data_IF_299161578594
#
_entry.id   IF_299161578594
#
_cell.length_a   1.000
_cell.length_b   1.000
_cell.length_c   1.000
_cell.angle_alpha   90.00
_cell.angle_beta   90.00
_cell.angle_gamma   90.00
#
_symmetry.space_group_name_H-M   'P 1'
#
loop_
_entity.id
_entity.type
_entity.pdbx_description
1 polymer ?
#
# COMPACT_ATOMS: atom_id res chain seq x y z
N UNK A 1 12.38 11.27 -13.36
CA UNK A 1 10.95 10.76 -12.84
C UNK A 1 9.81 12.10 -12.95
N UNK A 2 8.78 11.16 -13.62
CA UNK A 2 7.82 12.10 -14.06
C UNK A 2 6.91 12.39 -12.21
N UNK A 3 6.22 13.34 -12.07
CA UNK A 3 5.48 13.32 -10.66
C UNK A 3 4.21 12.37 -11.14
N UNK A 4 3.52 12.47 -12.20
CA UNK A 4 2.41 11.56 -12.41
C UNK A 4 2.51 10.28 -12.20
N UNK A 5 4.11 9.90 -12.35
CA UNK A 5 4.51 8.68 -12.72
C UNK A 5 4.06 7.89 -11.23
N UNK A 6 4.88 8.44 -10.44
CA UNK A 6 5.05 8.70 -9.17
C UNK A 6 3.81 8.29 -8.07
N UNK A 7 3.21 9.60 -8.35
CA UNK A 7 1.61 9.84 -7.70
C UNK A 7 0.79 8.21 -8.13
N UNK A 8 0.92 7.94 -9.44
CA UNK A 8 0.26 7.09 -10.65
C UNK A 8 0.47 5.31 -9.11
N UNK A 9 1.71 4.94 -8.92
CA UNK A 9 2.65 3.82 -8.26
C UNK A 9 1.98 4.16 -6.85
N UNK A 10 2.01 4.95 -6.33
CA UNK A 10 1.19 5.44 -5.09
C UNK A 10 -0.25 4.94 -4.93
N UNK A 11 -0.99 5.53 -5.89
CA UNK A 11 -2.41 5.51 -5.78
C UNK A 11 -3.24 3.90 -6.10
N UNK A 12 -2.05 2.87 -7.02
CA UNK A 12 -1.81 1.36 -7.13
C UNK A 12 -1.95 0.95 -5.87
N UNK A 13 -0.65 1.40 -5.29
CA UNK A 13 -0.21 0.71 -3.84
C UNK A 13 -1.41 0.74 -2.66
N UNK A 14 -2.03 1.88 -2.99
CA UNK A 14 -3.18 1.88 -1.94
C UNK A 14 -4.38 1.30 -2.08
N UNK A 15 -4.52 1.36 -3.70
CA UNK A 15 -5.85 -0.08 -4.05
C UNK A 15 -5.53 -0.83 -3.58
N UNK A 16 -4.17 -1.50 -3.77
CA UNK A 16 -3.99 -2.93 -3.65
C UNK A 16 -3.82 -3.47 -2.27
N UNK A 17 -3.16 -2.10 -1.28
CA UNK A 17 -3.24 -2.12 -0.07
C UNK A 17 -4.42 -2.54 0.46
N UNK A 18 -5.65 -1.71 0.45
CA UNK A 18 -7.04 -2.21 0.96
C UNK A 18 -7.92 -3.14 0.21
N UNK A 19 -7.17 -3.66 -0.73
CA UNK A 19 -7.85 -5.55 -0.86
C UNK A 19 -7.87 -5.79 0.08
N UNK A 20 -6.25 -5.98 0.25
CA UNK A 20 -5.65 -7.07 0.95
C UNK A 20 -6.21 -6.69 2.72
N UNK A 21 -6.31 -5.42 3.01
CA UNK A 21 -6.54 -4.94 4.12
C UNK A 21 -7.51 -4.28 4.28
N UNK A 22 -8.77 -4.44 4.59
CA UNK A 22 -10.11 -3.43 4.27
C UNK A 22 -10.29 -2.65 5.44
N UNK A 23 -9.57 -3.03 6.28
CA UNK A 23 -9.25 -1.73 7.75
C UNK A 23 -8.71 -0.72 7.56
N UNK A 24 -7.78 -0.91 6.73
CA UNK A 24 -6.49 0.96 6.38
C UNK A 24 -7.81 1.89 6.19
N UNK A 25 -7.43 2.16 6.59
CA UNK A 25 -7.65 4.02 6.84
C UNK A 25 -7.09 5.23 6.02
N UNK A 26 -7.75 6.17 5.32
CA UNK A 26 -7.07 7.54 4.72
C UNK A 26 -6.34 8.01 5.38
N UNK A 27 -6.13 8.26 7.51
CA UNK A 27 -5.20 8.18 8.11
C UNK A 27 -3.76 7.52 7.81
N UNK A 28 -3.82 5.84 7.63
CA UNK A 28 -3.28 5.33 7.88
C UNK A 28 -1.74 5.84 6.57
N UNK A 29 -2.89 6.21 5.60
CA UNK A 29 -2.10 6.30 4.37
C UNK A 29 -1.48 8.14 4.38
N UNK A 30 -2.46 8.63 5.00
CA UNK A 30 -1.52 9.87 5.35
C UNK A 30 -0.27 9.88 6.02
N UNK A 31 -0.33 8.50 7.06
CA UNK A 31 1.00 8.78 7.72
C UNK A 31 2.15 8.00 6.87
N UNK A 32 1.81 7.46 6.25
CA UNK A 32 2.81 6.38 5.74
C UNK A 32 3.52 7.70 4.67
N UNK A 33 2.87 9.06 4.42
CA UNK A 33 3.56 10.39 3.32
C UNK A 33 4.13 9.44 2.05
N UNK A 34 3.45 9.06 1.79
CA UNK A 34 3.81 8.40 0.04
C UNK A 34 4.56 7.53 0.16
N UNK A 35 4.95 7.45 1.16
CA UNK A 35 6.14 6.32 1.07
C UNK A 35 6.26 5.27 1.15
N UNK A 36 6.04 4.07 -0.09
CA UNK A 36 5.58 2.10 0.60
C UNK A 36 6.45 2.12 1.64
N UNK A 37 7.44 1.99 1.77
CA UNK A 37 8.41 1.66 3.15
C UNK A 37 7.70 1.80 4.22
N UNK A 38 6.93 3.29 4.20
CA UNK A 38 6.72 3.42 5.69
C UNK A 38 5.15 2.67 5.66
N UNK A 39 4.37 2.86 4.55
CA UNK A 39 3.34 2.20 4.69
C UNK A 39 3.37 0.39 5.35
N UNK A 40 4.40 -0.36 4.40
CA UNK A 40 4.66 -1.37 5.16
C UNK A 40 5.01 -1.66 5.88
N UNK A 41 5.35 -0.89 7.06
CA UNK A 41 5.65 -0.57 8.53
C UNK A 41 4.51 -0.48 8.83
N UNK A 42 3.22 0.70 9.16
CA UNK A 42 2.25 0.69 9.05
C UNK A 42 1.15 -0.25 9.27
N UNK A 43 1.30 -1.30 8.18
CA UNK A 43 0.91 -2.86 7.92
C UNK A 43 1.25 -3.84 8.90
N UNK A 44 2.70 -4.35 9.34
CA UNK A 44 3.07 -4.61 9.76
C UNK A 44 2.78 -4.02 11.32
N UNK A 45 2.48 -3.22 11.90
CA UNK A 45 2.74 -3.09 13.02
C UNK A 45 0.97 -3.13 13.63
N UNK A 46 0.07 -2.79 12.57
CA UNK A 46 -1.58 -2.92 12.80
C UNK A 46 -2.05 -4.84 12.58
N UNK A 47 -1.18 -5.28 11.53
CA UNK A 47 -1.93 -6.54 11.52
C UNK A 47 -0.88 -7.25 11.74
N UNK A 48 -0.06 -7.46 12.00
CA UNK A 48 1.19 -8.30 12.60
C UNK A 48 1.57 -9.26 11.63
N UNK A 49 1.71 -8.78 10.14
CA UNK A 49 2.26 -9.66 9.09
C UNK A 49 3.22 -8.89 9.02
N UNK A 50 4.56 -9.67 9.12
CA UNK A 50 6.02 -9.70 8.38
C UNK A 50 6.06 -8.17 6.96
N UNK A 51 7.14 -7.79 7.28
CA UNK A 51 7.19 -6.74 5.57
C UNK A 51 7.34 -7.33 4.52
N UNK A 52 7.97 -8.69 4.76
CA UNK A 52 7.98 -9.97 3.46
C UNK A 52 6.74 -9.79 3.26
N UNK A 53 5.72 -10.61 4.26
CA UNK A 53 4.86 -11.01 3.93
C UNK A 53 3.79 -9.86 2.80
N UNK A 54 3.56 -8.51 3.57
CA UNK A 54 2.81 -7.84 3.30
C UNK A 54 3.17 -7.46 1.90
N UNK A 55 4.44 -7.44 1.38
CA UNK A 55 5.03 -7.01 0.15
C UNK A 55 4.47 -8.27 -1.27
N UNK A 56 4.62 -9.81 -0.56
CA UNK A 56 3.87 -10.65 -1.56
C UNK A 56 2.84 -10.55 -1.69
N UNK A 57 2.16 -10.03 -0.37
CA UNK A 57 0.29 -10.03 -0.56
C UNK A 57 -0.50 -9.17 -1.36
N UNK A 58 0.78 -7.73 -1.36
CA UNK A 58 0.34 -6.50 -2.41
C UNK A 58 0.58 -7.14 -3.89
N UNK A 59 1.77 -7.73 -3.88
CA UNK A 59 2.20 -7.86 -5.33
C UNK A 59 1.16 -9.18 -5.86
N UNK A 60 0.43 -9.79 -5.38
CA UNK A 60 -0.45 -11.16 -5.50
C UNK A 60 -1.92 -10.14 -6.17
N UNK A 61 -1.88 -9.00 -5.68
CA UNK A 61 -3.02 -8.28 -6.11
C UNK A 61 -3.16 -7.91 -7.56
N UNK A 62 -4.29 -8.34 -8.46
CA UNK A 62 -4.21 -7.56 -9.61
C UNK A 62 -6.02 -6.54 -9.82
N UNK A 63 -5.28 -5.48 -9.74
CA UNK A 63 -6.19 -4.04 -10.00
C UNK A 63 -6.97 -4.16 -11.33
N UNK A 64 -8.05 -4.16 -11.52
CA UNK A 64 -8.76 -4.61 -13.20
C UNK A 64 -8.12 -3.52 -13.71
N UNK A 65 -8.06 -3.55 -14.96
CA UNK A 65 -7.68 -2.54 -15.79
C UNK A 65 -8.56 -1.86 -16.36
N UNK A 66 -8.51 -0.20 -16.35
CA UNK A 66 -9.82 0.72 -16.81
C UNK A 66 -9.77 -0.02 -18.97
#
# INVERSE_FOLDING_TARGET
MNRDQVQGAWDQLKGKAKRVWGELTDDDFLKAEGSADKLYGIIQERFGDAKELVKKKIDAVKLPKK
#
